data_IF_819571820586
#
_entry.id   IF_819571820586
#
_cell.length_a   1.000
_cell.length_b   1.000
_cell.length_c   1.000
_cell.angle_alpha   90.00
_cell.angle_beta   90.00
_cell.angle_gamma   90.00
#
_symmetry.space_group_name_H-M   'P 1'
#
loop_
_entity.id
_entity.type
_entity.pdbx_description
1 polymer ?
#
# COMPACT_ATOMS: atom_id res chain seq x y z
N UNK A 1 -10.34 -2.31 -16.78
CA UNK A 1 -11.61 -1.64 -16.63
C UNK A 1 -11.55 -1.37 -14.53
N UNK A 2 -11.99 -2.67 -14.54
CA UNK A 2 -12.39 -2.16 -13.11
C UNK A 2 -11.56 -2.10 -12.28
N UNK A 3 -10.03 -2.90 -12.38
CA UNK A 3 -8.63 -2.25 -11.86
C UNK A 3 -8.32 -0.37 -11.73
N UNK A 4 -8.83 0.10 -12.93
CA UNK A 4 -8.48 1.62 -12.94
C UNK A 4 -10.00 2.36 -12.36
N UNK A 5 -11.13 2.01 -12.62
CA UNK A 5 -12.08 2.74 -11.52
C UNK A 5 -11.72 2.67 -10.27
N UNK A 6 -11.29 1.39 -9.93
CA UNK A 6 -10.69 1.62 -8.32
C UNK A 6 -9.92 1.86 -8.03
N UNK A 7 -9.20 1.85 -8.31
CA UNK A 7 -7.88 3.08 -8.14
C UNK A 7 -8.20 4.78 -8.49
N UNK A 8 -9.10 4.56 -9.40
CA UNK A 8 -9.73 6.03 -9.50
C UNK A 8 -10.62 6.31 -8.06
N UNK A 9 -11.37 5.71 -7.89
CA UNK A 9 -12.33 6.20 -6.60
C UNK A 9 -11.70 5.71 -5.40
N UNK A 10 -10.26 5.04 -5.35
CA UNK A 10 -9.91 5.18 -4.35
C UNK A 10 -8.63 5.98 -3.59
N UNK A 11 -8.04 6.45 -4.94
CA UNK A 11 -7.67 8.03 -5.07
C UNK A 11 -8.96 9.38 -4.69
N UNK A 12 -9.78 9.64 -5.05
CA UNK A 12 -10.70 10.29 -4.75
C UNK A 12 -11.30 10.28 -3.04
N UNK A 13 -11.41 8.97 -2.84
CA UNK A 13 -11.79 9.14 -0.90
C UNK A 13 -10.24 9.08 -0.60
N UNK A 14 -8.92 8.86 -1.12
CA UNK A 14 -7.77 9.40 -0.26
C UNK A 14 -7.86 11.42 -0.13
N UNK A 15 -7.99 11.30 -1.27
CA UNK A 15 -8.63 13.36 -1.45
C UNK A 15 -9.43 14.12 -0.64
N UNK A 16 -10.47 13.48 -0.66
CA UNK A 16 -11.83 13.38 0.24
C UNK A 16 -11.30 13.45 1.93
N UNK A 17 -10.48 12.40 2.10
CA UNK A 17 -10.11 12.42 3.53
C UNK A 17 -9.00 12.97 3.80
N UNK A 18 -8.74 14.14 2.82
CA UNK A 18 -6.85 15.08 3.05
C UNK A 18 -6.09 14.31 3.19
N UNK A 19 -5.65 12.68 2.82
CA UNK A 19 -4.69 12.53 2.85
C UNK A 19 -3.69 12.18 1.39
N UNK A 20 -2.32 12.27 2.07
CA UNK A 20 -1.57 12.48 0.85
C UNK A 20 -1.15 11.12 0.07
N UNK A 21 -1.92 11.61 -1.54
CA UNK A 21 -2.05 10.00 -2.33
C UNK A 21 -0.45 9.45 -2.22
N UNK A 22 0.39 10.21 -2.35
CA UNK A 22 1.72 9.97 -2.65
C UNK A 22 2.66 8.82 -2.35
N UNK A 23 1.41 8.48 -1.09
CA UNK A 23 1.79 7.14 -0.19
C UNK A 23 1.05 6.08 -1.01
N UNK A 24 -0.18 6.17 -1.88
CA UNK A 24 -0.86 5.12 -2.99
C UNK A 24 0.46 5.11 -4.04
N UNK A 25 1.04 5.88 -4.44
CA UNK A 25 1.96 5.78 -5.60
C UNK A 25 2.95 5.40 -5.17
N UNK A 26 3.58 5.40 -4.41
CA UNK A 26 5.04 4.65 -3.67
C UNK A 26 4.34 3.79 -3.60
N UNK A 27 3.51 2.97 -3.32
CA UNK A 27 3.15 1.01 -2.94
C UNK A 27 2.89 0.87 -4.64
N UNK A 28 2.12 1.53 -5.17
CA UNK A 28 2.26 0.79 -6.61
C UNK A 28 3.34 0.66 -7.09
N UNK A 29 4.66 1.34 -7.56
CA UNK A 29 5.71 1.66 -7.94
C UNK A 29 6.32 0.78 -7.26
N UNK A 30 6.73 0.39 -5.67
CA UNK A 30 7.34 -0.28 -5.29
C UNK A 30 6.65 -1.94 -5.87
N UNK A 31 5.04 -2.07 -5.99
CA UNK A 31 4.59 -3.56 -6.66
C UNK A 31 5.38 -3.38 -7.84
N UNK A 32 5.13 -2.49 -8.79
CA UNK A 32 5.47 -2.78 -10.37
C UNK A 32 7.30 -2.84 -10.37
N UNK A 33 7.94 -2.33 -9.70
CA UNK A 33 9.25 -2.82 -9.11
C UNK A 33 9.56 -4.01 -9.44
N UNK A 34 8.98 -4.75 -8.34
CA UNK A 34 8.84 -6.17 -7.86
C UNK A 34 8.52 -7.20 -9.19
N UNK A 35 7.51 -6.50 -9.52
CA UNK A 35 7.64 -7.37 -10.74
C UNK A 35 8.22 -7.81 -11.93
N UNK A 36 9.19 -6.66 -11.87
CA UNK A 36 10.36 -6.60 -12.96
C UNK A 36 11.54 -7.31 -12.34
N UNK A 37 11.65 -6.99 -10.84
CA UNK A 37 12.62 -7.79 -10.47
C UNK A 37 12.75 -9.29 -10.29
N UNK A 38 11.63 -10.06 -10.82
CA UNK A 38 11.47 -11.07 -10.66
C UNK A 38 11.21 -12.42 -11.78
N UNK A 39 11.84 -13.76 -11.80
CA UNK A 39 11.52 -14.03 -12.97
C UNK A 39 10.11 -14.23 -13.57
N UNK A 40 9.38 -13.63 -13.13
CA UNK A 40 7.98 -13.47 -13.53
C UNK A 40 6.91 -13.26 -12.16
N UNK A 41 6.21 -12.49 -12.96
CA UNK A 41 5.06 -11.91 -12.41
C UNK A 41 4.41 -12.45 -11.15
N UNK A 42 4.45 -11.90 -9.83
CA UNK A 42 3.98 -12.74 -8.71
C UNK A 42 2.37 -13.08 -9.27
N UNK A 43 1.93 -14.06 -8.45
CA UNK A 43 0.82 -14.08 -8.35
C UNK A 43 -0.48 -12.83 -8.49
N UNK A 44 -0.30 -11.74 -8.01
CA UNK A 44 -1.23 -11.11 -7.72
C UNK A 44 -1.06 -10.09 -8.69
N UNK A 45 0.69 -9.89 -9.82
CA UNK A 45 -0.08 -9.13 -10.87
C UNK A 45 -0.21 -10.40 -12.14
N UNK A 46 -0.28 -11.19 -11.88
CA UNK A 46 -1.04 -12.05 -12.98
C UNK A 46 -2.31 -11.88 -12.89
N UNK A 47 -3.26 -11.57 -11.78
CA UNK A 47 -4.14 -11.61 -11.98
C UNK A 47 -4.46 -9.94 -12.10
N UNK A 48 -3.43 -8.73 -11.89
CA UNK A 48 -3.80 -7.77 -11.52
C UNK A 48 -2.60 -7.13 -12.72
N UNK A 49 -2.75 -7.22 -13.80
CA UNK A 49 -2.37 -6.76 -14.97
C UNK A 49 -2.24 -4.97 -14.82
N UNK A 50 -1.44 -4.71 -15.75
CA UNK A 50 -0.54 -3.09 -16.50
C UNK A 50 -0.59 -2.46 -15.01
N UNK A 51 -0.06 -2.60 -14.31
CA UNK A 51 0.38 -1.92 -13.16
C UNK A 51 1.21 -0.76 -13.77
N UNK A 52 1.88 -0.29 -14.51
CA UNK A 52 2.92 0.46 -15.04
C UNK A 52 1.88 1.55 -15.48
N UNK A 53 0.83 1.14 -16.25
CA UNK A 53 -0.15 2.15 -16.42
C UNK A 53 -0.66 2.72 -16.11
N UNK A 54 -1.86 2.11 -14.61
CA UNK A 54 -2.55 1.93 -13.51
C UNK A 54 -1.34 3.01 -13.06
N UNK A 55 -0.19 2.82 -12.54
CA UNK A 55 1.08 3.99 -12.08
C UNK A 55 0.89 5.18 -12.69
N UNK A 56 0.69 5.32 -14.15
CA UNK A 56 0.88 6.34 -14.86
C UNK A 56 -0.25 6.79 -14.53
N UNK A 57 -1.64 6.88 -14.48
CA UNK A 57 -2.89 7.16 -14.35
C UNK A 57 -2.78 7.60 -13.04
N UNK A 58 -2.29 6.93 -11.86
CA UNK A 58 -2.76 7.20 -10.41
C UNK A 58 -1.97 9.19 -10.29
N UNK A 59 -0.34 9.10 -11.04
CA UNK A 59 0.58 10.14 -10.87
C UNK A 59 -0.17 11.35 -11.54
N UNK A 60 -0.60 10.98 -12.97
CA UNK A 60 -1.26 12.01 -13.69
C UNK A 60 -2.52 12.83 -12.76
N UNK A 61 -3.44 11.99 -12.31
CA UNK A 61 -4.57 12.29 -11.60
C UNK A 61 -4.35 12.95 -10.14
N UNK A 62 -3.23 11.92 -9.13
CA UNK A 62 -3.44 12.91 -8.17
C UNK A 62 -2.59 14.52 -7.89
N UNK A 63 -1.94 15.06 -8.74
CA UNK A 63 -1.40 16.45 -8.59
C UNK A 63 -1.10 16.38 -8.03
N UNK A 64 -0.43 17.35 -6.59
CA UNK A 64 0.66 17.71 -6.28
C UNK A 64 0.36 17.23 -4.82
N UNK A 65 0.87 16.94 -3.75
CA UNK A 65 0.54 16.61 -2.65
C UNK A 65 0.11 17.94 -1.80
N UNK A 66 -0.66 17.88 -1.05
CA UNK A 66 -1.59 19.09 -0.34
C UNK A 66 -0.50 19.12 1.10
N UNK A 67 -0.41 20.36 0.95
CA UNK A 67 0.27 21.33 2.72
C UNK A 67 0.06 20.52 3.75
N UNK A 68 -1.68 20.40 3.88
CA UNK A 68 -2.35 19.88 4.78
C UNK A 68 -2.98 18.51 4.68
N UNK A 69 -1.96 17.80 4.28
CA UNK A 69 -2.32 15.99 3.97
C UNK A 69 -2.82 16.09 5.91
N UNK A 70 -3.10 15.35 5.80
CA UNK A 70 -3.78 14.47 7.17
C UNK A 70 -3.25 13.59 7.75
N UNK A 71 -2.38 12.72 8.24
CA UNK A 71 -1.96 11.97 9.27
C UNK A 71 -2.99 10.81 9.14
N UNK A 72 -2.55 9.48 8.78
CA UNK A 72 -3.97 8.16 9.23
C UNK A 72 -3.23 8.16 10.58
N UNK A 73 -3.95 7.98 11.49
CA UNK A 73 -4.08 7.89 12.67
C UNK A 73 -2.97 8.30 13.31
N UNK A 74 -3.79 9.81 13.53
CA UNK A 74 -3.11 11.07 14.13
C UNK A 74 -2.69 10.46 15.69
N UNK A 75 -1.40 11.11 16.06
CA UNK A 75 -0.92 10.66 17.29
C UNK A 75 -0.45 9.20 17.09
N UNK A 76 -0.29 8.52 16.36
CA UNK A 76 0.30 7.47 16.58
C UNK A 76 1.37 6.85 15.15
N UNK A 77 2.74 6.33 15.84
CA UNK A 77 3.88 6.21 15.24
C UNK A 77 3.54 5.12 14.23
N UNK A 78 3.79 5.35 13.17
CA UNK A 78 3.63 4.24 12.01
C UNK A 78 5.26 3.17 12.51
N UNK A 79 5.83 3.34 13.08
CA UNK A 79 7.20 2.84 13.08
C UNK A 79 6.76 1.64 14.35
N UNK A 80 5.76 1.75 15.37
CA UNK A 80 5.41 1.76 16.35
C UNK A 80 4.85 0.56 15.65
N UNK A 81 3.76 0.83 15.14
CA UNK A 81 2.94 -0.33 14.67
C UNK A 81 3.80 -1.09 13.47
N UNK A 82 4.33 -0.65 12.76
CA UNK A 82 5.11 -2.04 11.94
C UNK A 82 5.89 -3.13 12.96
N UNK A 83 6.79 -2.24 13.89
CA UNK A 83 7.33 -3.39 15.25
C UNK A 83 6.13 -4.03 15.70
N UNK A 84 5.23 -3.98 16.06
CA UNK A 84 3.86 -4.72 16.64
C UNK A 84 3.72 -5.67 15.52
N UNK A 85 3.63 -5.52 14.39
CA UNK A 85 3.59 -6.78 13.21
C UNK A 85 4.65 -7.40 13.55
N UNK A 86 6.18 -7.23 13.74
CA UNK A 86 7.02 -7.89 13.58
C UNK A 86 7.08 -8.66 14.74
N UNK A 87 6.57 -7.97 16.09
CA UNK A 87 6.56 -8.95 17.15
C UNK A 87 5.74 -10.10 17.30
N UNK A 88 4.31 -9.72 16.45
CA UNK A 88 3.76 -11.06 16.60
C UNK A 88 4.16 -11.83 15.84
N UNK A 89 4.39 -12.11 14.72
CA UNK A 89 5.26 -13.06 13.38
C UNK A 89 6.13 -13.47 14.08
N UNK A 90 6.83 -13.17 15.15
CA UNK A 90 8.21 -13.60 15.94
C UNK A 90 7.55 -14.44 16.77
N UNK A 91 6.55 -13.80 17.54
CA UNK A 91 6.00 -13.94 18.78
C UNK A 91 4.90 -15.49 18.22
N UNK A 92 4.59 -15.68 17.35
CA UNK A 92 3.52 -16.39 16.68
C UNK A 92 4.96 -17.83 16.67
N UNK A 93 5.72 -17.41 15.68
CA UNK A 93 6.79 -18.38 15.51
C UNK A 93 7.26 -19.16 16.66
N UNK A 94 7.33 -18.40 18.13
CA UNK A 94 8.11 -18.23 18.98
C UNK A 94 7.58 -19.23 20.01
N UNK A 95 6.21 -18.80 20.09
CA UNK A 95 5.30 -20.15 20.84
C UNK A 95 4.66 -21.03 20.24
N UNK A 96 5.18 -21.79 19.62
CA UNK A 96 4.30 -22.96 19.49
C UNK A 96 4.04 -23.44 20.74
N UNK A 97 4.78 -22.43 21.53
CA UNK A 97 3.61 -23.35 22.65
C UNK A 97 2.66 -22.81 22.89
N UNK A 98 1.42 -23.68 22.97
CA UNK A 98 0.79 -23.39 23.09
C UNK A 98 -0.20 -22.80 24.30
N UNK A 99 0.48 -22.87 25.00
CA UNK A 99 -0.46 -22.82 26.52
C UNK A 99 -0.86 -21.84 26.40
N UNK A 100 -1.86 -21.38 25.85
CA UNK A 100 -2.72 -20.45 25.99
C UNK A 100 -3.22 -20.54 26.51
N UNK A 101 -3.26 -21.52 27.47
CA UNK A 101 -3.80 -21.82 28.25
C UNK A 101 -3.85 -20.52 29.19
#
# INVERSE_FOLDING_TARGET
HHETEADIEGLRMMQAARLDPAAMIAFYGTMERGAQDHAGPPDFLSTHPDMGERLATLIALAGPSPSDAQRLLPGEDWKDIRTLCRLQAGGRSASASPELS
#
